data_IF_196976475488
#
_entry.id   IF_196976475488
#
_cell.length_a   1.000
_cell.length_b   1.000
_cell.length_c   1.000
_cell.angle_alpha   90.00
_cell.angle_beta   90.00
_cell.angle_gamma   90.00
#
_symmetry.space_group_name_H-M   'P 1'
#
loop_
_entity.id
_entity.type
_entity.pdbx_description
1 polymer ?
#
# COMPACT_ATOMS: atom_id res chain seq x y z
N UNK A 1 14.11 -14.35 -8.04
CA UNK A 1 14.44 -13.36 -7.48
C UNK A 1 15.87 -14.38 -7.64
N UNK A 2 17.28 -14.11 -7.49
CA UNK A 2 18.72 -14.79 -7.25
C UNK A 2 18.75 -14.26 -5.78
N UNK A 3 19.04 -15.34 -4.89
CA UNK A 3 19.29 -15.43 -4.08
C UNK A 3 20.87 -14.42 -3.43
N UNK A 4 20.97 -14.01 -4.31
CA UNK A 4 22.15 -13.04 -4.54
C UNK A 4 21.75 -11.32 -4.18
N UNK A 5 20.69 -11.11 -4.17
CA UNK A 5 19.67 -9.90 -4.15
C UNK A 5 19.77 -9.58 -2.06
N UNK A 6 19.99 -8.32 -1.71
CA UNK A 6 20.36 -8.00 -0.46
C UNK A 6 21.64 -8.62 0.09
N UNK A 7 22.52 -8.63 -1.14
CA UNK A 7 23.90 -8.60 -0.60
C UNK A 7 25.07 -7.44 0.31
N UNK A 8 24.66 -6.44 0.04
CA UNK A 8 24.54 -5.12 0.64
C UNK A 8 23.79 -4.41 1.25
N UNK A 9 24.06 -2.70 1.70
CA UNK A 9 23.04 -1.73 2.10
C UNK A 9 22.43 -1.24 1.01
N UNK A 10 23.03 -0.99 -0.51
CA UNK A 10 22.81 -0.48 -1.74
C UNK A 10 21.68 -0.91 -1.98
N UNK A 11 21.52 -2.41 -2.38
CA UNK A 11 20.52 -3.03 -2.42
C UNK A 11 19.12 -3.34 -1.28
N UNK A 12 19.31 -3.37 -0.18
CA UNK A 12 18.07 -2.75 0.80
C UNK A 12 17.81 -1.20 0.57
N UNK A 13 18.73 -0.13 0.25
CA UNK A 13 18.02 1.00 -0.11
C UNK A 13 17.44 1.39 -1.32
N UNK A 14 17.75 0.36 -2.50
CA UNK A 14 16.99 0.28 -3.54
C UNK A 14 15.73 -0.12 -3.56
N UNK A 15 15.57 -1.27 -2.64
CA UNK A 15 14.73 -2.33 -2.72
C UNK A 15 13.29 -1.21 -1.80
N UNK A 16 13.65 -0.18 -1.03
CA UNK A 16 12.81 0.38 -0.84
C UNK A 16 12.72 1.70 -1.34
N UNK A 17 13.32 2.01 -2.47
CA UNK A 17 13.49 3.28 -3.66
C UNK A 17 12.21 2.63 -4.30
N UNK A 18 12.50 1.21 -4.57
CA UNK A 18 11.20 0.56 -5.83
C UNK A 18 10.37 0.58 -5.15
N UNK A 19 9.97 0.37 -3.88
CA UNK A 19 8.86 -0.08 -3.53
C UNK A 19 8.06 1.36 -3.37
N UNK A 20 8.70 2.50 -2.67
CA UNK A 20 8.25 4.15 -2.97
C UNK A 20 7.89 4.60 -4.30
N UNK A 21 8.53 3.95 -5.20
CA UNK A 21 8.51 4.08 -6.72
C UNK A 21 7.13 3.67 -7.61
N UNK A 22 6.55 1.99 -6.93
CA UNK A 22 5.78 1.52 -7.25
C UNK A 22 4.38 2.14 -6.23
N UNK A 23 4.45 2.64 -5.26
CA UNK A 23 3.61 3.38 -4.66
C UNK A 23 3.18 4.67 -5.37
N UNK A 24 4.23 5.35 -5.57
CA UNK A 24 4.21 6.72 -6.27
C UNK A 24 3.73 6.81 -7.60
N UNK A 25 3.69 5.44 -8.41
CA UNK A 25 2.98 5.14 -9.88
C UNK A 25 1.78 4.83 -9.57
N UNK A 26 1.17 4.20 -8.33
CA UNK A 26 -0.36 4.03 -8.03
C UNK A 26 -0.73 4.88 -7.50
N UNK A 27 -0.46 6.17 -6.85
CA UNK A 27 -1.27 6.94 -6.50
C UNK A 27 -1.50 8.15 -7.61
N UNK A 28 -0.32 8.61 -8.53
CA UNK A 28 -0.27 9.13 -9.92
C UNK A 28 -1.16 8.41 -11.06
N UNK A 29 -2.01 7.47 -10.85
CA UNK A 29 -2.62 7.02 -11.32
C UNK A 29 -3.66 7.94 -11.42
N UNK A 30 -4.46 8.62 -12.46
CA UNK A 30 -6.07 8.78 -12.68
C UNK A 30 -7.00 8.09 -12.12
N UNK A 31 -6.95 6.76 -12.34
CA UNK A 31 -7.81 5.69 -11.25
C UNK A 31 -7.98 5.90 -10.45
N UNK A 32 -7.12 6.53 -9.58
CA UNK A 32 -7.28 6.64 -8.24
C UNK A 32 -8.11 7.90 -7.07
N UNK A 33 -7.85 9.28 -8.45
CA UNK A 33 -8.25 10.10 -7.67
C UNK A 33 -10.12 10.46 -8.54
N UNK A 34 -9.96 9.88 -9.49
CA UNK A 34 -11.19 9.45 -10.47
C UNK A 34 -12.61 8.79 -9.99
N UNK A 35 -12.30 7.86 -9.33
CA UNK A 35 -13.35 6.74 -8.21
C UNK A 35 -13.95 7.54 -6.93
N UNK A 36 -13.12 7.96 -6.48
CA UNK A 36 -13.75 9.12 -5.13
C UNK A 36 -14.11 10.32 -5.51
N UNK A 37 -14.26 11.01 -6.17
CA UNK A 37 -14.76 12.21 -6.63
C UNK A 37 -15.73 11.83 -7.57
N UNK A 38 -16.05 10.93 -8.45
CA UNK A 38 -17.19 11.02 -9.40
C UNK A 38 -18.51 10.12 -8.84
N UNK A 39 -18.68 9.66 -7.64
CA UNK A 39 -19.48 9.32 -6.80
C UNK A 39 -20.47 10.75 -5.76
N UNK A 40 -20.09 11.87 -6.37
CA UNK A 40 -20.93 13.18 -5.84
C UNK A 40 -21.65 13.31 -6.87
N UNK A 41 -22.20 14.18 -6.15
CA UNK A 41 -23.36 14.68 -7.25
C UNK A 41 -23.42 16.46 -7.83
N UNK A 42 -22.06 16.90 -7.09
CA UNK A 42 -21.45 18.06 -7.98
C UNK A 42 -20.62 18.28 -8.97
N UNK A 43 -19.83 16.50 -9.44
CA UNK A 43 -19.19 16.24 -10.43
C UNK A 43 -19.69 15.70 -11.66
N UNK A 44 -19.62 15.71 -13.11
CA UNK A 44 -20.24 14.72 -13.96
C UNK A 44 -19.67 14.58 -14.91
N UNK A 45 -19.42 13.58 -15.64
CA UNK A 45 -18.74 13.17 -16.86
C UNK A 45 -19.26 13.52 -17.73
N UNK A 46 -18.41 13.67 -18.84
CA UNK A 46 -19.05 14.39 -20.37
C UNK A 46 -19.58 13.33 -21.07
N UNK A 47 -21.12 12.94 -21.39
CA UNK A 47 -21.09 12.03 -22.32
C UNK A 47 -20.79 11.56 -23.30
N UNK A 48 -19.83 12.30 -23.97
CA UNK A 48 -19.31 11.50 -25.53
C UNK A 48 -17.64 11.85 -25.13
N UNK A 49 -17.29 11.72 -23.70
CA UNK A 49 -16.27 11.25 -23.55
C UNK A 49 -15.51 10.02 -24.01
N UNK A 50 -14.33 9.56 -23.96
CA UNK A 50 -13.57 8.20 -24.07
C UNK A 50 -13.09 7.70 -22.82
N UNK A 51 -14.36 8.10 -21.66
CA UNK A 51 -13.78 8.13 -20.10
C UNK A 51 -15.18 6.95 -19.65
N UNK A 52 -15.51 6.11 -20.44
CA UNK A 52 -16.70 5.01 -19.91
C UNK A 52 -16.63 4.48 -18.63
N UNK A 53 -15.11 4.13 -18.30
CA UNK A 53 -14.91 3.51 -16.75
C UNK A 53 -15.29 4.64 -15.51
N UNK A 54 -14.99 6.27 -15.54
CA UNK A 54 -15.79 6.88 -14.81
C UNK A 54 -17.11 7.67 -15.19
N UNK A 55 -17.41 7.09 -16.23
CA UNK A 55 -19.17 7.26 -16.18
C UNK A 55 -20.00 6.28 -15.85
N UNK A 56 -18.95 4.97 -15.82
CA UNK A 56 -19.73 4.10 -14.56
C UNK A 56 -19.62 4.73 -13.56
N UNK A 57 -18.89 5.15 -12.83
CA UNK A 57 -19.20 5.88 -11.32
C UNK A 57 -19.94 6.48 -11.04
N UNK A 58 -20.07 7.79 -12.02
CA UNK A 58 -20.35 8.57 -11.94
C UNK A 58 -21.95 8.22 -11.82
N UNK A 59 -22.50 7.32 -12.71
CA UNK A 59 -24.19 6.98 -12.78
C UNK A 59 -24.30 5.60 -11.67
N UNK A 60 -23.41 5.40 -10.59
CA UNK A 60 -23.64 4.55 -10.25
C UNK A 60 -24.24 2.52 -10.31
N UNK A 61 -23.54 3.01 -12.39
CA UNK A 61 -23.43 1.50 -12.82
C UNK A 61 -22.15 0.92 -12.93
N UNK A 62 -21.46 0.88 -11.84
CA UNK A 62 -20.09 0.37 -12.59
C UNK A 62 -20.05 -1.25 -12.64
N UNK A 63 -19.54 -1.48 -13.84
CA UNK A 63 -19.42 -3.01 -13.73
C UNK A 63 -18.34 -3.72 -13.90
N UNK A 64 -18.05 -5.09 -13.83
CA UNK A 64 -17.62 -5.87 -13.69
C UNK A 64 -15.96 -6.33 -14.61
N UNK A 65 -16.59 -5.12 -15.31
CA UNK A 65 -14.97 -5.34 -16.54
C UNK A 65 -14.39 -4.04 -16.24
N UNK A 66 -14.98 -3.13 -15.32
CA UNK A 66 -14.15 -1.87 -15.53
C UNK A 66 -12.84 -1.81 -15.48
N UNK A 67 -12.68 -0.94 -16.09
CA UNK A 67 -10.43 -0.87 -16.52
C UNK A 67 -10.45 -0.32 -15.16
N UNK A 68 -10.63 1.10 -14.95
CA UNK A 68 -10.31 1.46 -13.47
C UNK A 68 -10.21 0.96 -12.31
N UNK A 69 -11.20 -0.08 -11.82
CA UNK A 69 -11.18 -1.42 -10.87
C UNK A 69 -10.19 -2.13 -10.88
N UNK A 70 -9.85 -2.78 -12.31
CA UNK A 70 -8.97 -3.32 -12.98
C UNK A 70 -7.54 -3.42 -12.10
N UNK A 71 -7.56 -2.24 -12.82
CA UNK A 71 -6.23 -1.63 -12.22
C UNK A 71 -6.20 -0.59 -11.15
N UNK A 72 -6.59 -0.87 -10.16
CA UNK A 72 -6.67 -0.14 -8.51
C UNK A 72 -6.13 -1.72 -8.21
N UNK A 73 -7.13 -2.81 -8.36
CA UNK A 73 -6.94 -3.66 -7.63
C UNK A 73 -5.01 -4.35 -7.99
N UNK A 74 -5.00 -4.36 -9.75
CA UNK A 74 -3.68 -4.90 -9.73
C UNK A 74 -2.55 -3.95 -9.14
N UNK A 75 -2.79 -2.51 -9.15
CA UNK A 75 -1.44 -1.77 -8.61
C UNK A 75 -1.85 -1.52 -6.91
N UNK A 76 -2.52 -1.90 -5.99
CA UNK A 76 -2.16 -2.63 -4.86
C UNK A 76 -1.89 -3.64 -4.73
N UNK A 77 -1.61 -4.91 -5.78
CA UNK A 77 -1.42 -6.23 -5.73
C UNK A 77 0.62 -5.67 -5.76
N UNK A 78 0.52 -5.14 -7.09
CA UNK A 78 1.82 -4.57 -6.90
C UNK A 78 2.67 -4.02 -5.96
N UNK A 79 2.05 -3.51 -5.22
CA UNK A 79 2.92 -2.68 -3.29
C UNK A 79 2.63 -3.93 -2.89
N UNK A 80 1.73 -4.76 -2.36
CA UNK A 80 1.60 -5.92 -1.67
C UNK A 80 3.22 -6.90 -1.54
N UNK A 81 3.26 -7.27 -3.53
CA UNK A 81 4.09 -8.18 -3.99
C UNK A 81 5.56 -7.49 -3.67
N UNK A 82 6.12 -6.08 -3.35
CA UNK A 82 6.98 -5.17 -3.22
C UNK A 82 7.40 -4.89 -2.15
N UNK A 83 6.28 -5.19 -1.31
CA UNK A 83 6.07 -4.62 0.67
C UNK A 83 6.61 -6.35 0.92
N UNK A 84 6.00 -7.43 0.42
CA UNK A 84 6.54 -8.74 0.64
C UNK A 84 7.99 -9.11 0.59
N UNK A 85 8.44 -8.57 -0.92
CA UNK A 85 9.90 -8.86 -0.82
C UNK A 85 11.07 -8.51 0.01
N UNK A 86 10.42 -7.17 0.52
CA UNK A 86 11.37 -6.45 1.55
C UNK A 86 11.26 -7.47 3.21
N UNK A 87 10.07 -6.82 3.65
CA UNK A 87 9.89 -8.15 4.48
C UNK A 87 10.06 -9.49 4.58
N UNK A 88 9.72 -10.45 3.91
CA UNK A 88 10.36 -11.97 3.32
C UNK A 88 12.51 -12.20 3.55
N UNK A 89 12.63 -11.17 2.97
CA UNK A 89 14.68 -10.96 2.23
C UNK A 89 15.58 -10.13 2.98
N UNK A 90 14.48 -8.89 4.22
CA UNK A 90 15.82 -8.07 3.74
C UNK A 90 16.53 -8.27 5.69
N UNK A 91 16.31 -9.13 6.14
CA UNK A 91 16.98 -10.07 6.81
C UNK A 91 18.27 -10.60 7.00
N UNK A 92 18.50 -11.09 5.55
CA UNK A 92 19.71 -11.35 4.76
C UNK A 92 20.86 -10.46 4.38
N UNK A 93 20.30 -8.95 4.62
CA UNK A 93 21.45 -8.67 4.03
C UNK A 93 22.60 -7.94 5.29
N UNK A 94 23.57 -8.37 4.59
CA UNK A 94 25.03 -8.64 5.60
C UNK A 94 25.53 -7.39 5.79
N UNK A 95 26.38 -7.14 6.78
CA UNK A 95 26.79 -5.42 6.74
C UNK A 95 25.93 -4.51 7.03
N UNK A 96 24.64 -4.54 7.49
CA UNK A 96 23.62 -3.31 7.51
C UNK A 96 23.57 -3.70 9.09
N UNK A 97 23.06 -2.51 9.74
CA UNK A 97 22.76 -2.36 10.98
C UNK A 97 21.30 -3.30 11.56
N UNK A 98 21.12 -3.46 11.99
CA UNK A 98 19.49 -4.34 12.57
C UNK A 98 18.58 -3.10 12.43
N UNK A 99 19.02 -2.30 13.35
CA UNK A 99 18.34 -0.82 13.25
C UNK A 99 17.66 -0.32 11.70
N UNK A 100 18.71 -0.68 11.11
CA UNK A 100 18.35 0.19 9.46
C UNK A 100 17.54 -1.39 8.53
N UNK A 101 17.51 -2.11 8.87
CA UNK A 101 17.00 -3.11 8.38
C UNK A 101 15.25 -3.62 9.13
N UNK A 102 15.46 -3.36 10.32
CA UNK A 102 13.91 -2.60 10.82
C UNK A 102 13.03 -2.05 10.89
N UNK A 103 13.62 -0.48 10.64
CA UNK A 103 13.18 0.47 9.48
C UNK A 103 12.70 0.09 8.03
N UNK A 104 13.62 -0.47 7.77
CA UNK A 104 13.08 -0.82 5.97
C UNK A 104 11.90 -1.53 6.36
N UNK A 105 11.95 -2.59 6.99
CA UNK A 105 10.82 -4.02 7.24
C UNK A 105 9.40 -2.90 7.69
N UNK A 106 9.58 -2.38 8.78
CA UNK A 106 8.44 -1.47 9.33
C UNK A 106 7.94 -0.49 8.06
N UNK A 107 8.92 -0.03 7.25
CA UNK A 107 8.18 0.75 6.11
C UNK A 107 7.56 0.00 5.04
N UNK A 108 8.23 -1.35 5.16
CA UNK A 108 7.49 -2.04 3.85
C UNK A 108 5.46 -2.71 4.35
N UNK A 109 5.99 -3.40 5.74
CA UNK A 109 4.83 -3.47 6.69
C UNK A 109 3.48 -2.18 6.36
N UNK A 110 4.11 -1.07 6.81
CA UNK A 110 3.21 0.04 6.59
C UNK A 110 2.33 -0.18 5.42
N UNK A 111 3.04 -0.05 4.21
CA UNK A 111 2.61 0.06 3.25
C UNK A 111 1.98 -1.22 2.32
N UNK A 112 2.17 -2.37 3.03
CA UNK A 112 1.25 -3.38 3.17
C UNK A 112 -0.03 -3.05 4.21
N UNK A 113 -0.17 -2.72 4.94
CA UNK A 113 -1.30 -2.73 5.27
C UNK A 113 -1.98 -1.62 4.87
N UNK A 114 -1.63 -0.21 4.31
CA UNK A 114 -2.04 0.81 3.46
C UNK A 114 -2.71 0.13 2.18
N UNK A 115 -2.16 -0.63 1.78
CA UNK A 115 -2.60 -1.53 0.01
C UNK A 115 -3.77 -2.37 0.60
N UNK A 116 -3.70 -3.26 1.96
CA UNK A 116 -5.27 -3.66 2.31
C UNK A 116 -5.93 -3.12 2.83
N UNK A 117 -6.04 -2.19 3.78
CA UNK A 117 -6.82 -1.14 3.97
C UNK A 117 -7.30 -0.78 2.99
N UNK A 118 -7.22 -0.45 2.16
CA UNK A 118 -7.42 0.29 0.46
C UNK A 118 -8.36 -0.63 -0.22
N UNK A 119 -7.68 -1.89 0.05
CA UNK A 119 -8.52 -2.95 -0.68
C UNK A 119 -9.91 -3.47 -0.25
N UNK A 120 -9.96 -4.00 1.22
CA UNK A 120 -10.98 -4.09 2.10
C UNK A 120 -12.13 -2.96 2.45
N UNK A 121 -11.92 -2.11 2.15
CA UNK A 121 -12.61 -1.06 2.35
C UNK A 121 -13.12 -0.45 1.07
N UNK A 122 -12.73 -0.94 -0.11
CA UNK A 122 -13.69 -0.62 -1.46
C UNK A 122 -14.14 -2.18 -1.85
N UNK A 123 -13.67 -3.10 -1.87
CA UNK A 123 -13.82 -4.70 -2.16
C UNK A 123 -14.57 -5.49 -1.17
N UNK A 124 -14.53 -5.30 0.24
CA UNK A 124 -14.89 -5.93 1.19
C UNK A 124 -13.93 -7.14 1.23
N UNK A 125 -13.73 -8.82 0.99
CA UNK A 125 -13.89 -9.82 1.16
C UNK A 125 -12.57 -9.78 -0.29
N UNK A 126 -11.08 -10.16 0.21
CA UNK A 126 -10.14 -9.84 -0.66
C UNK A 126 -9.42 -11.05 -0.07
N UNK A 127 -8.08 -11.70 -1.02
CA UNK A 127 -7.41 -12.65 -1.04
C UNK A 127 -6.12 -11.76 -0.09
N UNK A 128 -5.47 -12.83 0.88
CA UNK A 128 -3.93 -12.44 1.41
C UNK A 128 -3.24 -13.09 1.00
N UNK A 129 -2.08 -12.21 0.62
CA UNK A 129 -0.85 -12.99 0.27
C UNK A 129 0.43 -12.18 0.68
N UNK A 130 1.11 -12.87 1.23
CA UNK A 130 2.21 -12.64 2.26
C UNK A 130 3.59 -13.05 1.66
N UNK A 131 3.15 -13.50 0.72
CA UNK A 131 4.54 -14.27 -0.52
C UNK A 131 4.72 -13.37 -1.40
N UNK A 132 6.13 -13.49 -2.51
CA UNK A 132 6.27 -12.30 -3.22
C UNK A 132 5.41 -13.24 -4.60
N UNK A 133 5.58 -14.55 -4.75
CA UNK A 133 4.15 -14.98 -5.67
C UNK A 133 3.13 -14.84 -5.60
N UNK A 134 2.17 -14.36 -6.78
CA UNK A 134 1.05 -14.47 -6.88
C UNK A 134 0.54 -15.58 -6.80
N UNK A 135 -0.73 -15.90 -5.53
CA UNK A 135 -1.41 -17.12 -5.97
C UNK A 135 -2.90 -16.78 -6.88
N UNK A 136 -3.22 -17.21 -8.05
CA UNK A 136 -4.17 -16.75 -8.67
C UNK A 136 -5.80 -17.78 -7.80
N UNK A 137 -5.20 -18.53 -6.99
CA UNK A 137 -6.24 -19.54 -6.41
C UNK A 137 -6.49 -19.26 -4.78
N UNK A 138 -5.83 -18.09 -4.42
CA UNK A 138 -5.72 -17.68 -3.48
C UNK A 138 -7.20 -17.56 -2.80
N UNK A 139 -7.64 -18.38 -1.82
CA UNK A 139 -8.94 -17.89 -1.23
C UNK A 139 -9.11 -16.92 -0.61
N UNK A 140 -10.68 -15.55 -0.87
CA UNK A 140 -11.02 -14.40 -0.45
C UNK A 140 -11.32 -14.75 1.00
N UNK A 141 -10.48 -13.92 2.19
CA UNK A 141 -10.44 -13.62 3.44
C UNK A 141 -11.80 -12.87 3.75
N UNK A 142 -12.02 -13.29 5.27
CA UNK A 142 -12.95 -12.21 5.47
C UNK A 142 -12.49 -11.10 5.93
N UNK A 143 -13.58 -10.01 6.52
CA UNK A 143 -13.23 -8.77 5.97
C UNK A 143 -12.43 -8.40 7.45
N UNK A 144 -12.43 -9.32 8.87
CA UNK A 144 -12.08 -9.13 10.02
C UNK A 144 -10.44 -9.74 9.78
N UNK A 145 -10.40 -11.09 9.37
CA UNK A 145 -8.99 -11.50 8.93
C UNK A 145 -8.00 -10.23 8.18
N UNK A 146 -8.49 -9.29 7.09
CA UNK A 146 -7.96 -8.26 6.66
C UNK A 146 -7.46 -7.49 7.73
N UNK A 147 -8.13 -6.85 8.45
CA UNK A 147 -8.39 -6.35 9.31
C UNK A 147 -7.33 -6.73 10.48
N UNK A 148 -7.49 -7.67 10.93
CA UNK A 148 -6.07 -8.47 11.67
C UNK A 148 -5.27 -8.15 10.90
N UNK A 149 -5.10 -8.51 9.83
CA UNK A 149 -3.09 -8.57 8.99
C UNK A 149 -2.79 -6.81 8.87
N UNK A 150 -3.91 -6.37 8.83
CA UNK A 150 -3.69 -4.55 8.51
C UNK A 150 -3.29 -4.27 10.27
N UNK A 151 -3.83 -4.42 11.12
CA UNK A 151 -3.64 -4.13 12.57
C UNK A 151 -2.29 -4.67 12.85
N UNK A 152 -1.97 -5.82 12.82
CA UNK A 152 -0.56 -6.32 13.10
C UNK A 152 0.54 -6.13 12.34
N UNK A 153 0.79 -5.45 10.67
CA UNK A 153 1.73 -5.17 10.38
C UNK A 153 1.75 -3.40 10.68
N UNK A 154 0.57 -2.54 10.82
CA UNK A 154 0.87 -1.08 11.49
C UNK A 154 1.29 -1.13 12.98
N UNK A 155 0.88 -1.98 13.70
CA UNK A 155 2.08 -2.22 14.66
C UNK A 155 3.35 -2.77 15.00
N UNK A 156 3.54 -3.19 13.81
CA UNK A 156 5.09 -3.40 13.60
C UNK A 156 5.76 -2.26 12.73
N UNK A 157 5.29 -1.57 12.25
CA UNK A 157 4.93 -0.03 11.74
C UNK A 157 5.36 0.98 12.73
N UNK A 158 4.19 0.72 13.68
CA UNK A 158 4.52 1.96 14.66
C UNK A 158 5.58 1.63 15.69
N UNK A 159 6.48 0.26 16.36
CA UNK A 159 7.33 0.10 16.95
C UNK A 159 8.32 0.07 16.36
N UNK A 160 8.55 0.37 15.09
CA UNK A 160 9.98 0.18 14.05
C UNK A 160 10.61 1.20 13.34
N UNK A 161 9.50 2.48 12.70
CA UNK A 161 9.26 3.73 12.24
C UNK A 161 9.79 4.64 12.96
N UNK A 162 10.82 5.37 13.09
CA UNK A 162 11.28 6.46 13.60
C UNK A 162 10.16 7.97 13.31
N UNK A 163 9.70 8.61 14.31
CA UNK A 163 9.27 9.71 14.51
C UNK A 163 9.70 10.60 13.79
N UNK A 164 11.35 10.67 13.66
CA UNK A 164 11.72 11.98 12.75
C UNK A 164 13.14 11.29 12.41
N UNK A 165 12.93 11.55 10.56
CA UNK A 165 14.03 10.95 10.25
C UNK A 165 15.27 12.13 9.88
N UNK A 166 16.71 11.68 10.46
CA UNK A 166 17.64 13.03 10.36
C UNK A 166 18.28 13.00 9.26
N UNK A 167 17.92 11.67 8.59
CA UNK A 167 19.63 11.46 7.42
C UNK A 167 18.43 11.15 6.14
N UNK A 168 19.26 11.93 4.78
CA UNK A 168 19.02 11.24 3.77
C UNK A 168 19.39 9.38 3.38
N UNK A 169 17.93 9.23 2.83
CA UNK A 169 17.44 9.51 1.79
C UNK A 169 16.13 9.88 2.48
N UNK A 170 15.79 9.46 3.35
CA UNK A 170 14.66 9.44 4.28
C UNK A 170 14.18 10.70 5.36
N UNK A 171 15.43 11.47 5.56
CA UNK A 171 15.32 12.99 6.07
C UNK A 171 16.07 14.04 5.24
N UNK A 172 14.95 15.04 5.12
CA UNK A 172 15.43 16.35 4.25
C UNK A 172 15.15 17.35 4.93
N UNK A 173 15.89 18.53 5.22
CA UNK A 173 15.42 20.15 5.50
C UNK A 173 14.37 19.50 7.21
N UNK A 174 14.91 18.87 7.84
CA UNK A 174 14.29 18.65 9.00
C UNK A 174 12.44 18.02 8.83
N UNK A 175 12.44 17.75 7.42
CA UNK A 175 11.06 17.09 6.89
C UNK A 175 11.08 15.56 6.95
N UNK A 176 10.16 14.88 7.21
CA UNK A 176 10.30 13.45 6.54
C UNK A 176 9.70 12.91 5.28
N UNK A 177 10.46 12.27 4.56
CA UNK A 177 10.16 11.70 3.12
C UNK A 177 9.46 10.70 3.29
N UNK A 178 9.86 9.45 4.60
CA UNK A 178 9.37 8.29 4.02
C UNK A 178 8.48 8.20 5.48
N UNK A 179 7.99 7.26 6.03
CA UNK A 179 6.17 6.63 6.53
C UNK A 179 7.32 6.95 8.03
N UNK A 180 6.64 7.92 8.61
CA UNK A 180 6.64 7.89 9.97
C UNK A 180 5.84 7.55 11.14
N UNK A 181 6.47 7.03 12.61
CA UNK A 181 5.45 6.83 13.58
C UNK A 181 4.75 7.76 13.83
N UNK A 182 4.17 8.95 13.49
CA UNK A 182 3.24 10.00 13.45
C UNK A 182 2.37 9.84 12.43
N UNK A 183 2.81 8.86 11.07
CA UNK A 183 2.07 8.63 9.89
C UNK A 183 1.42 7.39 10.15
N UNK A 184 2.15 6.53 11.05
CA UNK A 184 1.15 5.36 11.23
C UNK A 184 0.15 5.57 12.07
N UNK A 185 0.74 6.09 13.26
CA UNK A 185 -0.49 6.15 14.19
C UNK A 185 -1.96 6.88 13.91
N UNK A 186 -1.67 7.75 12.75
CA UNK A 186 -2.68 8.53 11.97
C UNK A 186 -3.08 7.52 11.26
N UNK A 187 -3.06 6.34 10.31
CA UNK A 187 -3.36 5.43 9.49
C UNK A 187 -4.35 4.63 10.73
N UNK A 188 -3.64 4.29 11.30
CA UNK A 188 -4.17 3.09 12.84
C UNK A 188 -5.82 3.85 12.59
N UNK A 189 -5.53 5.60 13.29
CA UNK A 189 -6.59 5.97 14.10
C UNK A 189 -7.91 5.53 13.35
N UNK A 190 -7.35 6.00 11.63
CA UNK A 190 -8.39 6.20 10.27
C UNK A 190 -8.97 4.72 10.30
N UNK A 191 -8.09 3.22 10.67
CA UNK A 191 -8.63 2.07 10.52
C UNK A 191 -9.13 1.59 11.35
N UNK A 192 -9.52 2.16 12.73
CA UNK A 192 -10.14 1.78 13.79
C UNK A 192 -11.31 2.36 13.28
N UNK A 193 -11.65 3.44 13.25
CA UNK A 193 -12.65 4.85 12.53
C UNK A 193 -13.51 3.32 11.58
N UNK A 194 -12.97 3.48 10.59
CA UNK A 194 -13.39 2.58 9.88
C UNK A 194 -13.92 0.98 10.23
N UNK A 195 -13.47 0.73 10.88
CA UNK A 195 -13.90 -0.71 11.93
C UNK A 195 -14.69 -0.40 12.64
N UNK A 196 -15.03 0.60 13.14
CA UNK A 196 -16.28 1.27 14.03
C UNK A 196 -17.48 1.39 13.17
N UNK A 197 -17.47 1.21 11.71
CA UNK A 197 -18.20 2.00 11.02
C UNK A 197 -18.45 3.39 10.33
N UNK A 198 -17.92 4.57 10.48
CA UNK A 198 -17.91 5.85 10.86
C UNK A 198 -17.23 6.20 9.37
N UNK A 199 -16.87 5.12 7.98
CA UNK A 199 -16.36 5.03 6.71
C UNK A 199 -17.32 5.53 6.04
#
# INVERSE_FOLDING_TARGET
>A
PSDTYFSNKEDLDASLTALYSVIASSQASNNLCGTNFLVGDDISTHPSSNKQPLREHDQFDVKDNNSWLSSMWEQRFKVIKAANFIINNAERTPEVSKDDIKVAIAQAHYWRAYSYFYLVTTWGRVPIMLKEEIDYNAPLKTEEEVYELILSDLKIAETDCPALYTKEPYGRNGMNIAVSEGAVKATMAYVYMCMAGWA
#
